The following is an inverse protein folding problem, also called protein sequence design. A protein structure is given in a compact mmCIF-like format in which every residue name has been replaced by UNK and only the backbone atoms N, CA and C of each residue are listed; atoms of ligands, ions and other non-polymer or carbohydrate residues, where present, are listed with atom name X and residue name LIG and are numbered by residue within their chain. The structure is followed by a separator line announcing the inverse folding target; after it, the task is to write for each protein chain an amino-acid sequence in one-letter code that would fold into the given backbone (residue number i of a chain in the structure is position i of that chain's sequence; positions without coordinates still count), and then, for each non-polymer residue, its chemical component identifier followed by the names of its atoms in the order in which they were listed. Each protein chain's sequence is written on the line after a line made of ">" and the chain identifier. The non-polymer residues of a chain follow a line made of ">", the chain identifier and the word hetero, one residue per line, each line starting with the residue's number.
data_IF_548778325320
#
_entry.id   IF_548778325320
#
_cell.length_a   1.000
_cell.length_b   1.000
_cell.length_c   1.000
_cell.angle_alpha   90.00
_cell.angle_beta   90.00
_cell.angle_gamma   90.00
#
_symmetry.space_group_name_H-M   'P 1'
#
loop_
_entity.id
_entity.type
_entity.pdbx_description
1 polymer ?
#
# COMPACT_ATOMS: atom_id res chain seq x y z
N UNK A 1 19.32 6.73 -0.93
CA UNK A 1 18.39 6.15 0.03
C UNK A 1 16.80 5.78 -0.63
N UNK A 2 16.35 4.68 -0.38
CA UNK A 2 15.39 3.32 -0.70
C UNK A 2 14.39 3.48 -0.24
N UNK A 3 13.22 3.53 -0.48
CA UNK A 3 12.12 3.39 -0.23
C UNK A 3 11.10 2.19 -0.78
N UNK A 4 10.06 1.79 -0.13
CA UNK A 4 9.91 0.66 -0.45
C UNK A 4 8.27 0.57 0.09
N UNK A 5 7.14 -0.05 -0.55
CA UNK A 5 5.95 -0.54 0.21
C UNK A 5 5.51 -2.21 -0.56
N UNK A 6 5.29 -2.90 0.04
CA UNK A 6 4.74 -4.00 0.45
C UNK A 6 3.68 -4.90 1.28
N UNK A 7 2.54 -5.34 0.43
CA UNK A 7 2.04 -5.67 0.54
C UNK A 7 1.78 -7.02 0.70
N UNK A 8 1.83 -7.62 2.04
CA UNK A 8 2.45 -8.76 2.42
C UNK A 8 1.48 -10.18 3.04
N UNK A 9 0.19 -10.00 2.30
CA UNK A 9 -0.89 -10.96 3.12
C UNK A 9 -1.03 -11.55 3.85
N UNK A 10 -2.35 -10.99 4.48
CA UNK A 10 -2.48 -11.80 6.33
C UNK A 10 -1.21 -12.04 7.27
N UNK A 11 -0.46 -10.91 7.02
CA UNK A 11 0.88 -10.72 8.12
C UNK A 11 0.36 -11.14 9.76
N UNK A 12 -0.76 -10.56 10.57
CA UNK A 12 -1.07 -11.36 11.22
C UNK A 12 -1.34 -12.84 11.36
N UNK A 13 -1.35 -13.58 10.55
CA UNK A 13 -1.49 -15.19 10.62
C UNK A 13 -0.41 -15.57 10.65
N UNK A 14 0.97 -15.13 10.91
CA UNK A 14 2.31 -15.56 11.34
C UNK A 14 2.73 -15.11 12.54
N UNK A 15 1.72 -14.45 13.68
CA UNK A 15 2.14 -14.06 15.33
C UNK A 15 0.93 -14.85 15.76
N UNK A 16 1.46 -15.17 17.34
CA UNK A 16 0.89 -15.38 17.89
C UNK A 16 0.15 -14.50 18.53
N UNK A 17 -0.32 -14.94 20.16
CA UNK A 17 -1.35 -13.93 20.59
C UNK A 17 -0.43 -12.76 21.15
N UNK A 18 0.96 -12.91 21.31
CA UNK A 18 1.98 -12.45 22.05
C UNK A 18 3.09 -11.81 20.61
N UNK A 19 2.34 -11.08 20.25
CA UNK A 19 3.12 -11.06 18.91
C UNK A 19 4.27 -11.32 18.65
N UNK A 20 4.53 -12.93 19.15
CA UNK A 20 5.93 -13.70 18.51
C UNK A 20 5.61 -14.83 17.22
N UNK A 21 6.53 -14.36 16.11
CA UNK A 21 6.62 -15.29 15.18
C UNK A 21 6.38 -16.84 15.70
N UNK A 22 5.43 -17.32 14.58
CA UNK A 22 5.15 -18.69 14.30
C UNK A 22 5.72 -19.29 13.49
N UNK A 23 6.72 -20.29 13.58
CA UNK A 23 7.59 -20.67 12.45
C UNK A 23 7.23 -22.49 12.67
N UNK A 24 6.16 -22.95 12.63
CA UNK A 24 5.94 -24.51 12.51
C UNK A 24 5.70 -24.39 10.98
N UNK A 25 5.26 -26.13 10.56
CA UNK A 25 5.13 -26.49 9.20
C UNK A 25 3.44 -26.28 9.48
N UNK A 26 2.66 -25.70 10.16
CA UNK A 26 1.27 -25.85 9.92
C UNK A 26 1.13 -24.76 8.58
N UNK A 27 0.22 -24.93 7.94
CA UNK A 27 -0.47 -23.96 6.46
C UNK A 27 -0.61 -22.73 7.21
N UNK A 28 -0.06 -21.62 6.37
CA UNK A 28 -0.15 -20.18 6.35
C UNK A 28 -1.67 -20.03 5.79
N UNK A 29 -2.01 -18.46 5.84
CA UNK A 29 -3.13 -18.05 5.34
C UNK A 29 -3.25 -18.39 3.52
N UNK A 30 -2.10 -18.15 3.02
CA UNK A 30 -1.56 -18.42 1.88
C UNK A 30 -1.92 -20.31 1.26
N UNK A 31 -2.40 -20.43 0.00
CA UNK A 31 -2.53 -21.63 -0.27
C UNK A 31 -1.38 -22.32 -0.69
N UNK A 32 -1.17 -23.79 0.34
CA UNK A 32 -0.22 -24.61 0.03
C UNK A 32 0.95 -24.25 0.59
N UNK A 33 1.35 -23.16 1.36
CA UNK A 33 2.29 -22.42 1.92
C UNK A 33 2.07 -22.66 3.02
N UNK A 34 3.52 -22.80 3.93
CA UNK A 34 3.56 -23.31 5.36
C UNK A 34 3.83 -21.42 6.12
N UNK A 35 3.62 -21.59 7.47
CA UNK A 35 3.98 -20.43 8.25
C UNK A 35 5.10 -19.66 8.17
N UNK A 36 6.38 -21.01 8.30
CA UNK A 36 7.48 -21.24 8.39
C UNK A 36 8.04 -20.41 6.87
N UNK A 37 7.70 -21.44 5.76
CA UNK A 37 7.33 -20.78 4.55
C UNK A 37 7.15 -19.04 4.01
N UNK A 38 6.22 -18.55 4.67
CA UNK A 38 5.55 -17.46 4.06
C UNK A 38 6.98 -16.76 4.94
N UNK A 39 6.78 -17.33 6.12
CA UNK A 39 7.77 -16.12 6.66
C UNK A 39 9.66 -16.25 6.38
N UNK A 40 10.00 -17.02 6.11
CA UNK A 40 11.26 -17.12 5.37
C UNK A 40 11.43 -16.37 4.36
N UNK A 41 10.40 -16.79 3.43
CA UNK A 41 10.04 -15.70 1.62
C UNK A 41 9.54 -14.22 2.07
N UNK A 42 9.13 -13.83 3.18
CA UNK A 42 9.27 -12.35 3.21
C UNK A 42 10.23 -12.14 3.75
N UNK A 43 11.21 -12.60 4.39
CA UNK A 43 12.12 -12.49 5.41
C UNK A 43 13.55 -12.08 4.25
N UNK A 44 13.81 -13.13 3.24
CA UNK A 44 14.37 -12.81 2.07
C UNK A 44 13.57 -12.35 0.93
N UNK A 45 12.70 -11.51 0.83
CA UNK A 45 12.28 -10.21 -0.22
C UNK A 45 12.68 -9.27 0.26
N UNK A 46 12.35 -8.88 1.87
CA UNK A 46 12.88 -7.61 2.43
C UNK A 46 14.41 -7.13 2.60
N UNK A 47 14.86 -8.57 2.63
CA UNK A 47 16.63 -8.45 2.50
C UNK A 47 17.08 -8.35 1.34
N UNK A 48 16.21 -8.69 -0.06
CA UNK A 48 16.63 -8.83 -1.24
C UNK A 48 16.27 -7.15 -1.52
N UNK A 49 15.12 -6.33 -0.99
CA UNK A 49 14.68 -4.64 -1.32
C UNK A 49 15.66 -4.19 -0.62
N UNK A 50 16.59 -4.28 0.75
CA UNK A 50 17.24 -3.60 1.20
C UNK A 50 16.97 -2.10 1.90
N UNK A 51 15.77 -1.87 1.76
CA UNK A 51 15.23 -0.16 1.53
C UNK A 51 15.62 -0.09 2.69
N UNK A 52 15.83 1.34 3.17
CA UNK A 52 15.95 2.24 4.03
C UNK A 52 14.61 2.49 5.39
N UNK A 53 13.55 2.48 4.56
CA UNK A 53 12.08 1.91 5.10
C UNK A 53 11.45 1.32 4.15
N UNK A 54 10.50 0.64 4.64
CA UNK A 54 9.12 -0.51 3.85
C UNK A 54 8.00 0.46 4.47
N UNK A 55 7.03 0.60 3.69
CA UNK A 55 5.60 0.66 4.14
C UNK A 55 4.88 -0.91 3.63
N UNK A 56 4.96 -1.56 4.97
CA UNK A 56 4.15 -2.79 5.27
C UNK A 56 2.78 -2.88 5.39
N UNK A 57 2.05 -3.29 4.07
CA UNK A 57 0.54 -3.06 3.76
C UNK A 57 -0.14 -4.41 4.17
N UNK A 58 -1.21 -4.44 4.83
CA UNK A 58 -1.74 -5.70 5.82
C UNK A 58 -0.69 -6.31 6.98
N UNK A 59 -0.32 -4.81 7.61
CA UNK A 59 0.90 -5.98 8.73
C UNK A 59 -0.41 -5.92 9.93
N UNK A 60 0.57 -6.67 11.33
CA UNK A 60 -0.10 -7.47 12.01
C UNK A 60 -1.15 -6.57 12.74
N UNK A 61 -1.85 -7.28 13.34
CA UNK A 61 -2.64 -6.23 14.13
C UNK A 61 -2.32 -5.23 15.46
N UNK A 62 -2.99 -4.53 15.50
CA UNK A 62 -3.26 -3.47 16.77
C UNK A 62 -4.34 -3.52 17.63
N UNK A 63 -4.22 -4.13 18.94
CA UNK A 63 -5.16 -4.32 19.41
C UNK A 63 -5.27 -3.87 21.07
N UNK A 64 -5.57 -4.00 22.65
CA UNK A 64 -5.31 -3.78 24.03
C UNK A 64 -4.85 -5.32 24.21
N UNK A 65 -4.03 -6.08 23.24
CA UNK A 65 -3.64 -7.46 23.67
C UNK A 65 -2.36 -7.88 22.34
N UNK A 66 -2.66 -7.31 21.39
CA UNK A 66 -1.50 -7.13 20.22
C UNK A 66 -0.97 -6.26 20.06
N UNK A 67 0.62 -6.02 19.10
CA UNK A 67 1.43 -4.84 19.31
C UNK A 67 2.11 -4.97 17.95
N UNK A 68 1.42 -4.63 16.91
CA UNK A 68 1.97 -4.06 15.37
C UNK A 68 3.79 -4.04 15.28
N UNK A 69 4.26 -3.06 16.78
CA UNK A 69 5.13 -2.57 16.26
C UNK A 69 6.19 -3.70 17.15
N UNK A 70 5.51 -4.58 17.79
CA UNK A 70 6.25 -5.82 18.86
C UNK A 70 6.70 -6.54 18.11
N UNK A 71 5.49 -6.66 17.13
CA UNK A 71 5.23 -7.67 16.17
C UNK A 71 6.69 -7.63 14.84
N UNK A 72 6.41 -6.69 14.09
CA UNK A 72 7.44 -6.45 13.41
C UNK A 72 8.70 -6.31 14.08
N UNK A 73 9.44 -5.37 14.63
CA UNK A 73 10.61 -5.42 15.16
C UNK A 73 11.31 -6.90 15.95
N UNK A 74 10.18 -7.43 16.28
CA UNK A 74 10.53 -9.15 16.67
C UNK A 74 10.73 -9.95 15.57
N UNK A 75 10.03 -9.92 14.21
CA UNK A 75 10.55 -10.13 13.12
C UNK A 75 11.54 -9.88 12.35
N UNK A 76 12.44 -8.57 12.70
CA UNK A 76 13.04 -7.79 12.01
C UNK A 76 14.83 -8.14 13.06
N UNK A 77 14.48 -8.54 13.82
CA UNK A 77 15.10 -8.85 14.70
C UNK A 77 15.68 -10.70 14.79
N UNK A 78 14.63 -11.18 14.03
CA UNK A 78 14.70 -12.32 14.13
C UNK A 78 15.34 -12.87 12.69
N UNK A 79 15.15 -12.46 11.80
CA UNK A 79 15.75 -12.66 10.39
C UNK A 79 16.83 -11.73 10.33
N UNK A 80 17.17 -10.58 11.35
CA UNK A 80 18.76 -9.90 11.06
C UNK A 80 18.42 -8.49 9.92
N UNK A 81 17.30 -8.08 10.08
CA UNK A 81 16.81 -7.30 9.22
C UNK A 81 17.31 -5.71 9.02
N UNK A 82 17.77 -4.65 8.28
CA UNK A 82 18.04 -3.58 8.41
C UNK A 82 17.08 -2.56 9.31
N UNK A 83 15.97 -3.27 8.90
CA UNK A 83 14.72 -2.23 9.17
C UNK A 83 14.00 -2.51 10.39
N UNK A 84 14.74 -2.36 11.77
CA UNK A 84 15.00 -2.60 12.96
C UNK A 84 13.81 -2.19 13.64
N UNK A 85 13.04 -0.88 13.28
CA UNK A 85 12.15 0.17 13.98
C UNK A 85 11.18 -0.04 13.22
N UNK A 86 9.90 -0.37 13.78
CA UNK A 86 8.72 0.27 13.21
C UNK A 86 7.55 1.09 14.21
N UNK A 87 6.97 1.72 13.04
CA UNK A 87 5.89 2.63 13.40
C UNK A 87 4.81 2.31 12.87
N UNK A 88 3.68 2.65 13.74
CA UNK A 88 1.92 2.76 13.16
C UNK A 88 1.24 3.93 13.23
N UNK A 89 0.30 4.14 12.59
CA UNK A 89 -0.54 5.45 13.43
C UNK A 89 -2.13 5.34 13.65
N UNK A 90 -3.04 5.35 13.25
CA UNK A 90 -4.20 4.49 14.17
C UNK A 90 -4.71 2.91 13.91
N UNK A 91 -4.58 2.79 15.24
CA UNK A 91 -5.03 0.98 14.70
C UNK A 91 -6.48 1.07 14.36
N UNK A 92 -6.75 -0.15 13.86
CA UNK A 92 -7.66 -0.43 13.24
C UNK A 92 -8.64 -1.64 13.37
N UNK A 93 -9.71 -2.14 13.20
CA UNK A 93 -10.76 -3.21 13.36
C UNK A 93 -10.71 -4.64 12.45
N UNK A 94 -9.60 -4.03 10.98
CA UNK A 94 -9.54 -5.17 10.56
C UNK A 94 -8.40 -5.80 10.66
N UNK A 95 -7.38 -5.78 11.74
CA UNK A 95 -6.64 -6.95 11.61
C UNK A 95 -5.47 -6.62 10.37
N UNK A 96 -5.38 -5.68 9.57
CA UNK A 96 -4.73 -5.79 8.77
C UNK A 96 -4.40 -3.77 8.83
N UNK A 97 -2.98 -3.99 9.61
CA UNK A 97 -2.68 -2.49 9.87
C UNK A 97 -1.99 -2.23 8.71
N UNK A 98 -1.72 -0.47 8.34
CA UNK A 98 -0.31 0.23 7.76
C UNK A 98 0.62 0.52 8.71
N UNK A 99 1.39 -0.02 8.56
CA UNK A 99 3.04 0.24 9.33
C UNK A 99 3.93 0.57 8.44
N UNK A 100 5.23 1.43 9.57
CA UNK A 100 6.42 1.83 8.58
C UNK A 100 7.47 0.58 8.74
N UNK A 101 7.99 -0.48 8.51
CA UNK A 101 9.32 -0.49 9.13
C UNK A 101 10.21 -0.01 8.52
N UNK A 102 11.96 0.36 9.22
CA UNK A 102 12.89 1.37 9.33
C UNK A 102 14.44 1.36 9.60
N UNK A 103 15.21 1.49 8.80
CA UNK A 103 16.26 1.58 10.02
C UNK A 103 16.31 2.85 10.32
N UNK A 104 16.61 3.01 11.76
CA UNK A 104 16.56 4.03 13.05
C UNK A 104 18.03 4.54 12.78
N UNK A 105 18.65 3.85 12.08
CA UNK A 105 20.72 4.52 11.97
C UNK A 105 20.11 5.77 10.33
N UNK A 106 19.62 5.02 9.75
CA UNK A 106 19.24 6.18 8.33
C UNK A 106 18.09 7.23 8.00
N UNK A 107 17.07 6.87 9.25
CA UNK A 107 15.91 8.07 9.19
C UNK A 107 15.71 8.03 10.50
N UNK A 108 15.32 9.18 10.90
CA UNK A 108 14.30 9.60 12.53
C UNK A 108 12.87 9.81 11.43
N UNK A 109 12.05 8.54 12.27
CA UNK A 109 10.20 9.06 11.82
C UNK A 109 9.30 9.44 13.55
N UNK A 110 8.39 9.65 12.81
CA UNK A 110 7.31 10.56 13.57
C UNK A 110 6.37 10.16 13.07
N UNK A 111 4.88 9.46 13.76
CA UNK A 111 3.70 10.00 13.81
C UNK A 111 2.91 11.19 13.18
N UNK A 112 2.86 12.11 12.73
CA UNK A 112 2.38 13.51 12.80
C UNK A 112 1.34 13.51 11.39
N UNK A 113 0.17 13.67 12.34
CA UNK A 113 -1.07 13.49 10.99
C UNK A 113 -1.48 15.08 11.61
N UNK A 114 -1.51 15.63 10.40
CA UNK A 114 -1.44 17.15 10.49
C UNK A 114 -2.87 17.43 10.46
N UNK A 115 -3.12 18.60 11.72
CA UNK A 115 -4.52 19.13 11.89
C UNK A 115 -5.49 18.83 10.70
N UNK A 116 -6.87 18.30 10.63
CA UNK A 116 -7.88 18.50 10.05
C UNK A 116 -8.65 19.56 9.82
N UNK A 117 -9.26 19.98 8.69
CA UNK A 117 -9.92 21.42 8.88
C UNK A 117 -11.97 20.37 8.60
N UNK A 118 -13.02 20.97 8.64
CA UNK A 118 -14.21 20.55 8.56
C UNK A 118 -14.35 20.11 7.29
N UNK A 119 -13.95 20.43 6.26
CA UNK A 119 -14.17 20.11 5.14
C UNK A 119 -12.85 18.86 4.78
N UNK A 120 -12.03 18.80 5.24
CA UNK A 120 -11.19 17.95 4.70
C UNK A 120 -10.45 17.37 6.21
N UNK A 121 -10.99 16.51 7.07
CA UNK A 121 -10.36 16.11 8.20
C UNK A 121 -9.27 15.06 8.25
N UNK A 122 -8.67 14.89 9.64
CA UNK A 122 -7.76 13.64 9.20
C UNK A 122 -8.73 12.44 9.33
N UNK A 123 -7.59 11.58 9.06
CA UNK A 123 -8.27 10.06 8.72
C UNK A 123 -8.84 9.28 9.73
N UNK A 124 -8.32 9.84 10.61
CA UNK A 124 -9.07 8.99 11.66
C UNK A 124 -10.66 9.56 11.97
N UNK A 125 -10.91 10.41 11.38
CA UNK A 125 -12.51 11.61 11.14
C UNK A 125 -13.32 10.74 10.26
N UNK A 126 -14.07 11.67 10.23
CA UNK A 126 -15.45 11.79 8.38
C UNK A 126 -15.28 12.60 7.51
N UNK A 127 -15.40 12.05 6.43
CA UNK A 127 -15.46 12.99 5.24
C UNK A 127 -16.63 12.88 4.80
N UNK A 128 -17.48 14.03 5.07
CA UNK A 128 -18.82 14.30 4.42
C UNK A 128 -18.52 14.40 2.40
N UNK A 129 -19.00 13.93 1.69
CA UNK A 129 -19.16 13.49 0.35
C UNK A 129 -20.56 13.46 -0.92
N UNK A 130 -20.70 14.29 -1.47
CA UNK A 130 -21.56 14.02 -2.07
C UNK A 130 -21.91 13.54 -3.57
N UNK A 131 -21.74 12.37 -3.55
CA UNK A 131 -20.97 11.20 -5.41
C UNK A 131 -21.92 11.32 -6.11
N UNK A 132 -23.46 11.54 -5.61
CA UNK A 132 -24.49 10.87 -7.09
C UNK A 132 -25.52 12.20 -6.90
N UNK A 133 -24.55 13.61 -6.69
CA UNK A 133 -25.11 15.13 -6.84
C UNK A 133 -26.78 15.24 -6.25
N UNK A 134 -26.95 14.50 -5.12
CA UNK A 134 -28.45 14.61 -4.81
C UNK A 134 -28.77 15.26 -3.80
N UNK A 135 -27.81 15.98 -3.48
CA UNK A 135 -27.41 16.87 -2.34
C UNK A 135 -27.48 16.67 -0.92
N UNK A 136 -27.29 15.50 -0.90
CA UNK A 136 -26.92 14.50 0.71
C UNK A 136 -25.54 14.01 0.67
N UNK A 137 -25.26 14.46 1.56
CA UNK A 137 -23.56 14.19 2.06
C UNK A 137 -23.35 12.56 2.74
N UNK A 138 -22.78 11.79 1.85
CA UNK A 138 -22.42 10.66 2.52
C UNK A 138 -21.47 10.63 3.43
N UNK A 139 -21.37 9.76 4.47
CA UNK A 139 -20.54 10.12 5.48
C UNK A 139 -19.63 8.82 5.45
N UNK A 140 -18.01 8.70 5.04
CA UNK A 140 -17.23 7.97 4.88
C UNK A 140 -16.05 8.18 6.13
N UNK A 141 -15.76 6.81 6.04
CA UNK A 141 -14.82 6.36 7.16
C UNK A 141 -13.58 5.68 6.37
N UNK A 142 -12.47 5.80 6.83
CA UNK A 142 -11.37 4.60 6.54
C UNK A 142 -11.59 3.55 7.47
N UNK A 143 -11.80 1.98 7.06
CA UNK A 143 -11.74 1.18 7.46
C UNK A 143 -10.44 0.76 8.12
N UNK A 144 -9.40 1.19 7.65
CA UNK A 144 -8.06 1.65 7.30
C UNK A 144 -7.51 2.95 7.16
N UNK A 145 -7.15 3.64 8.38
CA UNK A 145 -6.89 5.16 7.88
C UNK A 145 -5.75 5.16 7.51
N UNK A 146 -5.26 5.85 6.45
CA UNK A 146 -4.11 6.29 5.94
C UNK A 146 -2.79 6.63 7.26
N UNK A 147 -1.83 6.17 6.84
CA UNK A 147 -1.14 6.29 7.84
C UNK A 147 0.00 7.93 7.13
N UNK A 148 -0.07 8.70 8.58
CA UNK A 148 0.52 10.24 7.98
C UNK A 148 2.13 10.35 9.08
N UNK A 149 3.27 10.40 8.01
CA UNK A 149 4.43 10.37 8.98
C UNK A 149 5.44 11.76 8.40
N UNK A 150 6.11 12.42 9.36
CA UNK A 150 7.40 13.22 9.01
C UNK A 150 8.59 12.21 9.15
N UNK A 151 9.40 12.03 8.65
CA UNK A 151 10.12 11.64 7.86
C UNK A 151 11.82 12.66 7.61
N UNK A 152 12.74 12.75 8.66
CA UNK A 152 13.83 12.99 8.15
C UNK A 152 15.43 11.98 7.73
N UNK A 153 15.76 12.03 7.05
CA UNK A 153 17.10 11.65 6.55
C UNK A 153 18.39 11.68 7.36
N UNK A 154 19.44 10.68 7.78
CA UNK A 154 20.25 11.28 8.31
C UNK A 154 21.38 12.41 7.56
N UNK A 155 20.98 12.96 6.57
CA UNK A 155 21.13 13.89 5.06
C UNK A 155 21.00 15.45 5.47
N UNK A 156 19.35 15.54 6.43
CA UNK A 156 18.92 16.49 7.09
C UNK A 156 17.66 16.68 5.59
N UNK A 157 17.48 15.68 4.93
CA UNK A 157 16.46 15.75 4.20
C UNK A 157 15.15 15.50 4.69
N UNK A 158 14.20 16.53 5.04
CA UNK A 158 12.43 16.84 5.83
C UNK A 158 11.86 15.80 4.36
N UNK A 159 10.64 14.78 4.59
CA UNK A 159 9.73 14.98 3.83
C UNK A 159 8.45 14.31 4.51
N UNK A 160 7.70 14.47 4.25
CA UNK A 160 6.55 13.98 4.79
C UNK A 160 5.53 12.51 4.18
N UNK A 161 5.54 11.56 4.42
CA UNK A 161 4.63 10.36 4.04
C UNK A 161 3.34 9.90 4.17
N UNK A 162 2.24 9.81 3.16
CA UNK A 162 1.22 9.31 3.49
C UNK A 162 1.22 7.43 3.16
N UNK A 163 1.25 6.60 4.01
CA UNK A 163 0.82 5.35 3.60
C UNK A 163 -0.46 5.07 3.61
N UNK A 164 -1.01 4.48 2.11
CA UNK A 164 -2.68 4.26 2.12
C UNK A 164 -2.42 2.62 1.68
N UNK A 165 -4.19 2.11 2.26
CA UNK A 165 -4.30 1.15 1.58
C UNK A 165 -6.21 1.16 1.76
N UNK A 166 -6.30 1.40 0.40
CA UNK A 166 -7.67 1.98 -0.22
C UNK A 166 -8.69 0.69 -0.06
N UNK A 167 -9.69 0.74 -0.03
CA UNK A 167 -11.26 -0.27 0.11
C UNK A 167 -11.26 -1.43 -1.47
N UNK A 168 -10.85 -2.58 -1.46
CA UNK A 168 -11.10 -3.68 -2.42
C UNK A 168 -12.40 -3.42 -3.25
N UNK A 169 -12.51 -3.81 -4.44
CA UNK A 169 -13.57 -4.01 -4.89
C UNK A 169 -13.88 -4.87 -4.91
N UNK A 170 -13.97 -6.23 -4.62
CA UNK A 170 -14.08 -7.29 -4.75
C UNK A 170 -15.23 -7.38 -4.10
N UNK A 171 -16.14 -8.21 -4.71
CA UNK A 171 -17.75 -8.37 -4.17
C UNK A 171 -18.30 -9.34 -3.23
N UNK A 172 -16.62 -8.97 -2.13
CA UNK A 172 -17.26 -10.63 -0.96
C UNK A 172 -18.50 -10.14 -0.74
N UNK A 173 -19.09 -11.49 -0.11
CA UNK A 173 -20.38 -11.85 -0.02
C UNK A 173 -21.45 -11.97 -0.53
N UNK A 174 -21.31 -11.29 -1.86
CA UNK A 174 -22.62 -11.52 -2.74
C UNK A 174 -22.83 -12.83 -2.62
N UNK A 175 -24.44 -13.60 -3.04
CA UNK A 175 -25.11 -14.84 -2.94
C UNK A 175 -25.57 -14.89 -3.99
N UNK A 176 -25.76 -13.91 -5.06
CA UNK A 176 -26.25 -13.99 -6.38
C UNK A 176 -25.82 -12.68 -7.34
N UNK A 177 -26.23 -12.93 -8.82
CA UNK A 177 -25.70 -11.65 -9.90
C UNK A 177 -26.38 -10.30 -9.47
N UNK A 178 -27.21 -10.41 -9.02
CA UNK A 178 -27.93 -8.69 -8.54
C UNK A 178 -26.99 -8.36 -7.13
N UNK A 179 -26.86 -9.43 -6.46
CA UNK A 179 -26.15 -9.04 -4.91
C UNK A 179 -24.76 -8.45 -5.25
N UNK A 180 -23.93 -9.35 -6.73
CA UNK A 180 -22.67 -9.14 -6.95
C UNK A 180 -22.58 -7.33 -7.83
N UNK A 181 -23.42 -7.07 -8.09
CA UNK A 181 -23.26 -6.06 -9.08
C UNK A 181 -23.73 -4.69 -7.81
N UNK A 182 -24.73 -4.75 -6.92
CA UNK A 182 -24.73 -3.89 -5.82
C UNK A 182 -23.83 -3.73 -4.94
N UNK A 183 -23.10 -4.51 -4.37
CA UNK A 183 -22.22 -4.48 -3.84
C UNK A 183 -20.66 -4.24 -4.41
N UNK A 184 -20.86 -4.40 -5.74
CA UNK A 184 -19.67 -4.12 -6.54
C UNK A 184 -20.18 -2.69 -6.44
N UNK A 185 -20.93 -1.92 -6.93
CA UNK A 185 -21.10 -0.50 -6.95
C UNK A 185 -20.75 -0.18 -5.85
N UNK A 186 -21.35 -0.35 -4.30
CA UNK A 186 -21.13 0.64 -3.25
C UNK A 186 -19.60 0.42 -2.73
N UNK A 187 -18.86 -0.93 -3.16
CA UNK A 187 -17.31 -1.11 -2.75
C UNK A 187 -17.14 0.05 -3.58
N UNK A 188 -17.41 0.02 -5.29
CA UNK A 188 -16.60 1.57 -6.12
C UNK A 188 -16.76 2.85 -5.36
N UNK A 189 -17.78 3.32 -5.18
CA UNK A 189 -18.15 4.55 -4.17
C UNK A 189 -17.48 4.56 -3.40
N UNK A 190 -17.56 3.87 -2.34
CA UNK A 190 -16.93 4.29 -1.04
C UNK A 190 -15.01 4.32 -1.31
N UNK A 191 -14.13 3.66 -2.38
CA UNK A 191 -12.90 3.31 -2.64
C UNK A 191 -12.97 5.12 -3.26
N UNK A 192 -14.14 5.47 -4.53
CA UNK A 192 -13.69 6.69 -5.03
C UNK A 192 -13.99 8.19 -4.16
N UNK A 193 -14.99 7.70 -3.15
CA UNK A 193 -14.83 8.82 -1.82
C UNK A 193 -13.47 9.08 -1.07
N UNK A 194 -12.88 7.23 -0.90
CA UNK A 194 -11.67 7.50 0.13
C UNK A 194 -10.33 8.15 -0.92
N UNK A 195 -10.25 7.61 -1.99
CA UNK A 195 -9.51 8.44 -3.09
C UNK A 195 -9.45 9.64 -3.20
N UNK A 196 -11.02 10.69 -3.36
CA UNK A 196 -10.68 12.07 -3.42
C UNK A 196 -10.51 12.72 -2.08
N UNK A 197 -11.03 12.07 -0.47
CA UNK A 197 -10.12 12.51 0.52
C UNK A 197 -9.00 12.63 0.87
N UNK A 198 -8.67 11.80 0.05
CA UNK A 198 -6.48 10.90 -0.23
C UNK A 198 -6.43 12.35 -0.46
N UNK A 199 -6.86 12.64 -1.86
CA UNK A 199 -6.23 13.39 -2.58
C UNK A 199 -6.51 14.98 -2.24
N UNK A 200 -7.44 15.27 -1.59
CA UNK A 200 -7.87 16.59 -1.16
C UNK A 200 -7.08 16.76 0.27
N UNK A 201 -6.55 15.71 0.81
CA UNK A 201 -5.88 15.63 2.06
C UNK A 201 -4.29 15.85 1.93
N UNK A 202 -3.52 15.23 0.87
CA UNK A 202 -2.62 15.58 -0.04
C UNK A 202 -2.74 17.06 -0.22
N UNK A 203 -3.30 17.39 -1.28
CA UNK A 203 -3.46 19.46 -1.31
C UNK A 203 -3.16 19.98 0.22
N UNK A 204 -3.99 19.57 1.14
CA UNK A 204 -3.97 20.10 2.48
C UNK A 204 -2.76 20.42 2.95
N UNK A 205 -2.08 18.92 3.13
CA UNK A 205 -0.46 19.04 3.46
C UNK A 205 0.32 19.11 2.66
N UNK A 206 0.33 19.27 1.40
CA UNK A 206 1.12 19.36 0.18
C UNK A 206 1.77 21.16 0.73
N UNK A 207 2.81 21.43 1.00
CA UNK A 207 3.46 22.49 1.18
C UNK A 207 5.10 22.67 0.40
N UNK A 208 4.99 23.81 -0.10
CA UNK A 208 6.31 24.14 -0.59
C UNK A 208 7.56 23.99 -0.39
N UNK A 209 8.05 24.00 1.40
CA UNK A 209 9.10 23.36 2.05
C UNK A 209 9.08 21.88 2.65
N UNK A 210 7.94 20.86 2.38
CA UNK A 210 7.96 19.60 2.73
C UNK A 210 7.89 18.83 1.44
N UNK A 211 8.56 18.16 0.39
CA UNK A 211 8.67 17.03 -0.30
C UNK A 211 7.31 15.94 -0.14
N UNK A 212 6.21 15.55 -0.66
CA UNK A 212 5.77 14.50 -0.09
C UNK A 212 5.83 13.21 -1.09
N UNK A 213 5.69 12.04 -0.08
CA UNK A 213 5.59 10.52 -0.82
C UNK A 213 4.37 9.97 -0.47
N UNK A 214 3.76 9.41 -1.26
CA UNK A 214 2.24 8.64 -0.99
C UNK A 214 2.41 7.00 -1.23
N UNK A 215 2.35 6.38 -0.68
CA UNK A 215 2.31 5.36 -0.79
C UNK A 215 1.84 4.03 -0.44
N UNK A 216 1.37 2.84 -0.68
CA UNK A 216 0.55 1.44 -0.74
C UNK A 216 0.09 0.56 -1.74
N UNK A 217 -1.01 0.45 -0.91
CA UNK A 217 -2.17 -0.49 -2.39
C UNK A 217 -3.41 0.51 -2.42
N UNK A 218 -3.57 0.82 -3.22
CA UNK A 218 -4.67 1.28 -4.33
C UNK A 218 -6.12 0.95 -4.29
N UNK A 219 -5.58 -0.76 -4.35
CA UNK A 219 -6.10 -1.66 -4.75
C UNK A 219 -7.36 -1.19 -6.11
N UNK A 220 -6.92 -0.52 -6.49
CA UNK A 220 -7.30 -0.26 -8.06
C UNK A 220 -6.14 0.70 -9.37
N UNK A 221 -6.34 0.24 -10.90
CA UNK A 221 -5.26 0.46 -11.53
C UNK A 221 -6.73 0.71 -12.97
N UNK A 222 -5.69 1.23 -13.68
CA UNK A 222 -6.36 1.67 -15.08
C UNK A 222 -6.71 1.05 -15.72
N UNK A 223 -8.11 0.54 -16.33
CA UNK A 223 -8.55 -0.25 -17.29
C UNK A 223 -9.50 -1.33 -16.74
N UNK A 224 -9.07 -1.52 -15.40
CA UNK A 224 -9.71 -3.02 -14.06
C UNK A 224 -11.42 -2.86 -13.55
N UNK A 225 -11.97 -2.31 -14.71
CA UNK A 225 -12.88 -1.51 -13.89
C UNK A 225 -14.28 -1.28 -15.16
N UNK A 226 -14.99 -2.18 -15.66
CA UNK A 226 -15.99 -1.59 -16.28
C UNK A 226 -17.29 -0.53 -16.10
N UNK A 227 -16.99 -0.31 -14.44
CA UNK A 227 -17.51 1.19 -13.84
C UNK A 227 -17.23 2.05 -14.28
N UNK A 228 -15.79 2.49 -15.06
CA UNK A 228 -15.01 3.54 -14.90
C UNK A 228 -15.55 4.59 -15.82
N UNK A 229 -16.61 4.33 -16.77
CA UNK A 229 -17.27 5.08 -17.37
C UNK A 229 -18.54 5.43 -17.05
N UNK A 230 -18.99 5.01 -15.44
CA UNK A 230 -19.85 5.37 -14.80
C UNK A 230 -19.64 6.60 -13.63
N UNK A 231 -18.21 6.52 -13.00
CA UNK A 231 -17.52 7.36 -12.04
C UNK A 231 -16.54 8.47 -12.66
N UNK A 232 -16.36 8.32 -14.21
CA UNK A 232 -15.46 9.34 -15.30
C UNK A 232 -13.90 9.35 -14.59
N UNK A 233 -12.94 9.05 -13.76
CA UNK A 233 -11.80 9.19 -13.20
C UNK A 233 -12.07 7.66 -12.36
N UNK A 234 -10.59 7.00 -12.40
CA UNK A 234 -9.86 5.86 -11.71
C UNK A 234 -9.31 6.53 -10.23
N UNK A 235 -9.46 5.90 -9.11
CA UNK A 235 -8.62 6.19 -7.61
C UNK A 235 -7.16 6.79 -8.28
N UNK A 236 -6.56 6.51 -8.81
CA UNK A 236 -5.59 6.61 -9.30
C UNK A 236 -4.77 8.02 -10.11
N UNK A 237 -6.02 8.07 -10.79
CA UNK A 237 -6.05 9.67 -11.42
C UNK A 237 -6.52 10.50 -10.88
N UNK A 238 -7.01 10.13 -9.65
CA UNK A 238 -7.68 11.28 -8.69
C UNK A 238 -6.65 11.37 -7.49
N UNK A 239 -6.07 10.58 -7.46
CA UNK A 239 -4.88 10.52 -6.27
C UNK A 239 -3.60 11.06 -7.20
N UNK A 240 -3.18 10.88 -8.05
CA UNK A 240 -2.09 11.77 -8.80
C UNK A 240 -2.47 13.00 -9.07
N UNK A 241 -3.37 13.20 -9.33
CA UNK A 241 -4.06 15.14 -9.19
C UNK A 241 -3.07 15.67 -10.29
N UNK A 242 -2.92 15.42 -11.82
CA UNK A 242 -2.31 15.35 -12.71
C UNK A 242 -2.98 16.91 -12.78
N UNK A 243 -4.15 17.19 -13.03
CA UNK A 243 -4.41 18.56 -13.67
C UNK A 243 -4.57 19.86 -12.20
N UNK A 244 -4.43 19.49 -11.25
CA UNK A 244 -4.06 20.54 -9.91
C UNK A 244 -3.04 21.04 -9.53
N UNK A 245 -2.92 21.41 -8.70
CA UNK A 245 -1.68 22.71 -7.97
C UNK A 245 -0.62 21.95 -7.65
N UNK A 246 -1.11 20.20 -6.99
CA UNK A 246 -0.17 19.80 -6.50
C UNK A 246 0.08 18.51 -7.32
N UNK A 247 0.19 18.25 -8.36
CA UNK A 247 0.25 16.72 -9.25
C UNK A 247 1.56 16.05 -8.54
N UNK A 248 1.02 14.90 -8.21
CA UNK A 248 2.37 13.62 -7.87
C UNK A 248 2.64 13.18 -9.12
N UNK A 249 3.65 12.12 -8.88
CA UNK A 249 4.40 11.49 -9.81
C UNK A 249 4.48 9.51 -9.83
N UNK A 250 3.74 9.22 -10.82
CA UNK A 250 4.66 7.69 -10.63
C UNK A 250 4.74 7.34 -12.24
N UNK A 251 5.93 6.87 -12.32
CA UNK A 251 5.70 6.26 -14.10
C UNK A 251 4.99 5.19 -14.35
N UNK A 252 4.98 3.88 -13.82
CA UNK A 252 3.68 3.00 -13.80
C UNK A 252 2.61 3.78 -13.86
N UNK A 253 1.80 4.43 -12.86
CA UNK A 253 0.63 5.12 -13.71
C UNK A 253 0.60 5.34 -14.45
N UNK A 254 1.57 6.71 -14.57
CA UNK A 254 1.38 7.06 -15.61
C UNK A 254 1.37 6.72 -17.17
N UNK A 255 2.32 5.56 -17.27
CA UNK A 255 1.73 4.29 -18.04
C UNK A 255 0.73 3.92 -18.53
N UNK A 256 0.46 3.46 -17.72
CA UNK A 256 -0.75 2.87 -17.55
C UNK A 256 -2.40 3.77 -17.76
N UNK A 257 -2.05 5.07 -17.35
CA UNK A 257 -3.00 5.75 -18.05
C UNK A 257 -3.21 6.89 -19.42
N UNK A 258 -1.28 6.27 -19.89
CA UNK A 258 -1.25 6.91 -21.07
C UNK A 258 -1.44 5.71 -22.21
N UNK A 259 -1.45 4.35 -21.97
CA UNK A 259 -1.45 3.74 -22.85
C UNK A 259 -3.04 2.46 -22.75
N UNK A 260 -3.93 3.16 -23.62
CA UNK A 260 -4.92 2.31 -24.30
C UNK A 260 -4.83 0.65 -24.51
N UNK A 261 -3.60 0.36 -24.76
CA UNK A 261 -3.56 -1.16 -25.35
C UNK A 261 -2.20 -1.48 -25.31
N UNK A 262 -1.62 -2.51 -24.77
CA UNK A 262 -0.36 -2.93 -24.66
C UNK A 262 -0.01 -3.76 -23.44
N UNK A 263 1.13 -4.46 -23.17
CA UNK A 263 1.08 -4.85 -21.72
C UNK A 263 1.65 -3.82 -20.47
N UNK A 264 1.15 -3.40 -19.91
CA UNK A 264 1.23 -2.93 -18.34
C UNK A 264 1.74 -3.56 -17.53
N UNK A 265 2.85 -2.84 -16.42
CA UNK A 265 3.32 -3.25 -15.26
C UNK A 265 2.58 -3.50 -14.43
N UNK A 266 2.75 -5.04 -13.34
CA UNK A 266 2.11 -5.59 -12.71
C UNK A 266 2.50 -5.61 -11.09
N UNK A 267 2.19 -5.69 -10.41
CA UNK A 267 2.73 -5.76 -8.85
C UNK A 267 1.68 -6.80 -8.00
N UNK A 268 1.11 -7.30 -8.58
CA UNK A 268 0.01 -8.08 -8.05
C UNK A 268 -0.20 -9.24 -8.69
N UNK A 269 -0.76 -10.63 -8.80
CA UNK A 269 -1.30 -11.90 -9.12
C UNK A 269 -2.56 -12.43 -8.35
N UNK A 270 -3.78 -12.94 -8.56
CA UNK A 270 -4.79 -13.51 -8.20
C UNK A 270 -4.89 -14.71 -8.66
N UNK A 271 -4.97 -16.04 -8.26
CA UNK A 271 -4.94 -17.43 -8.95
C UNK A 271 -6.92 -17.58 -9.13
N UNK A 272 -7.16 -17.21 -10.59
CA UNK A 272 -8.57 -17.18 -11.24
C UNK A 272 -8.87 -18.67 -10.79
N UNK A 273 -9.59 -19.21 -10.01
CA UNK A 273 -10.15 -20.86 -9.50
C UNK A 273 -11.00 -21.47 -10.78
N UNK A 274 -11.66 -20.97 -11.36
CA UNK A 274 -12.51 -21.22 -12.59
C UNK A 274 -11.91 -21.36 -14.11
N UNK A 275 -11.12 -20.10 -13.97
CA UNK A 275 -10.04 -19.94 -15.32
C UNK A 275 -8.30 -20.44 -14.99
N UNK A 276 -8.26 -21.62 -14.64
CA UNK A 276 -7.07 -21.86 -13.63
C UNK A 276 -5.91 -20.94 -14.71
N UNK A 277 -5.90 -19.76 -13.98
CA UNK A 277 -4.89 -18.83 -14.25
C UNK A 277 -4.84 -17.41 -13.41
N UNK A 278 -3.63 -17.11 -13.59
CA UNK A 278 -3.24 -15.67 -12.54
C UNK A 278 -3.87 -14.62 -13.82
N UNK A 279 -4.92 -13.43 -13.05
CA UNK A 279 -4.79 -12.35 -13.14
C UNK A 279 -4.11 -11.58 -12.49
N UNK A 280 -2.97 -10.37 -13.36
CA UNK A 280 -2.40 -9.99 -13.01
C UNK A 280 -2.61 -8.51 -12.57
N UNK A 281 -2.43 -7.60 -11.81
CA UNK A 281 -2.82 -5.95 -11.74
C UNK A 281 -2.08 -5.16 -10.82
N UNK A 282 -2.12 -3.84 -11.54
CA UNK A 282 -1.10 -2.74 -11.01
C UNK A 282 -1.65 -1.97 -9.83
N UNK A 283 -1.63 -2.65 -8.64
CA UNK A 283 -2.11 -2.20 -7.30
C UNK A 283 -1.31 -1.17 -6.51
N UNK A 284 -0.23 -1.54 -6.51
CA UNK A 284 0.85 -0.44 -5.76
C UNK A 284 1.59 0.48 -6.26
N UNK A 285 1.75 1.30 -5.32
CA UNK A 285 2.12 2.49 -6.32
C UNK A 285 3.10 3.22 -5.10
N UNK A 286 3.99 4.10 -5.62
CA UNK A 286 4.66 5.17 -5.11
C UNK A 286 4.79 6.23 -5.59
N UNK A 287 3.60 7.28 -5.55
CA UNK A 287 3.60 8.54 -6.15
C UNK A 287 4.41 9.53 -5.32
N UNK A 288 4.71 10.77 -5.87
CA UNK A 288 5.57 11.46 -5.24
C UNK A 288 5.23 12.65 -5.97
N UNK A 289 5.84 14.21 -4.96
CA UNK A 289 5.91 15.37 -5.48
C UNK A 289 6.87 15.58 -6.33
N UNK A 290 6.95 16.77 -7.43
CA UNK A 290 7.94 16.73 -8.22
C UNK A 290 9.33 17.03 -7.38
N UNK A 291 9.45 17.98 -6.23
CA UNK A 291 10.58 18.15 -5.41
C UNK A 291 11.39 16.96 -5.42
N UNK A 292 10.78 15.53 -4.81
CA UNK A 292 11.58 14.29 -4.70
C UNK A 292 11.61 13.88 -6.04
N UNK A 293 11.16 14.15 -7.18
CA UNK A 293 11.01 13.40 -8.47
C UNK A 293 12.66 14.03 -9.47
N UNK A 294 12.98 15.30 -8.66
CA UNK A 294 13.94 16.01 -9.03
C UNK A 294 15.38 15.47 -8.65
N UNK A 295 15.23 14.69 -7.55
CA UNK A 295 16.31 13.68 -6.38
C UNK A 295 16.92 12.14 -7.33
N UNK A 296 17.11 11.72 -8.47
CA UNK A 296 17.20 11.29 -9.36
C UNK A 296 16.56 9.96 -8.82
N UNK A 297 15.18 10.21 -9.12
CA UNK A 297 13.50 9.39 -8.30
C UNK A 297 14.04 7.83 -9.40
N UNK A 298 14.13 6.96 -9.05
CA UNK A 298 14.18 5.85 -10.03
C UNK A 298 13.25 4.49 -9.24
N UNK A 299 12.19 4.35 -9.89
CA UNK A 299 11.15 3.12 -9.28
C UNK A 299 11.47 1.61 -9.80
N UNK A 300 11.24 1.03 -9.04
CA UNK A 300 11.47 -0.97 -9.32
C UNK A 300 10.10 -1.47 -8.47
N UNK A 301 9.96 -2.59 -9.44
CA UNK A 301 8.83 -3.33 -9.33
C UNK A 301 9.57 -5.25 -9.44
N UNK A 302 9.53 -5.12 -8.23
CA UNK A 302 10.39 -6.64 -8.00
C UNK A 302 9.40 -7.45 -8.19
N UNK A 303 8.98 -7.66 -9.67
CA UNK A 303 8.56 -8.68 -10.48
C UNK A 303 9.26 -9.61 -10.51
N UNK A 304 8.74 -11.42 -9.80
CA UNK A 304 9.48 -12.21 -9.88
C UNK A 304 9.85 -12.70 -11.55
N UNK A 305 8.73 -12.38 -12.76
CA UNK A 305 8.93 -12.69 -14.32
C UNK A 305 9.39 -11.38 -14.81
N UNK A 306 9.21 -10.28 -14.41
CA UNK A 306 9.19 -9.20 -15.33
C UNK A 306 10.51 -8.55 -15.16
N UNK A 307 11.10 -8.10 -13.73
CA UNK A 307 12.53 -7.69 -13.51
C UNK A 307 13.74 -9.05 -13.54
N UNK A 308 14.47 -8.69 -14.76
CA UNK A 308 15.54 -9.68 -15.21
C UNK A 308 16.58 -10.38 -13.85
N UNK A 309 16.76 -9.44 -12.47
CA UNK A 309 17.66 -9.81 -11.71
C UNK A 309 16.44 -11.10 -10.86
N UNK A 310 15.36 -10.44 -10.16
CA UNK A 310 14.37 -11.13 -9.67
C UNK A 310 14.08 -13.03 -10.77
N UNK A 311 14.22 -12.46 -11.72
CA UNK A 311 14.09 -13.46 -13.19
C UNK A 311 15.49 -14.61 -12.83
N UNK A 312 16.14 -13.82 -12.64
CA UNK A 312 17.72 -14.45 -12.94
C UNK A 312 17.86 -15.45 -11.42
N UNK A 313 17.32 -15.08 -10.45
CA UNK A 313 18.03 -15.78 -9.34
C UNK A 313 16.18 -16.21 -8.73
N UNK A 314 16.43 -17.44 -8.78
CA UNK A 314 15.50 -18.77 -8.49
C UNK A 314 15.01 -18.51 -6.91
N UNK A 315 16.01 -18.59 -6.32
CA UNK A 315 15.41 -18.63 -4.69
C UNK A 315 14.61 -16.92 -4.67
N UNK A 316 15.05 -16.01 -5.10
CA UNK A 316 14.53 -15.01 -4.49
C UNK A 316 13.29 -14.92 -5.46
N UNK A 317 12.70 -15.18 -6.88
CA UNK A 317 11.90 -15.47 -7.65
C UNK A 317 11.03 -16.56 -6.55
N UNK A 318 11.33 -17.27 -6.22
CA UNK A 318 10.34 -18.60 -5.21
C UNK A 318 10.10 -17.48 -4.42
N UNK A 319 10.83 -16.98 -3.92
CA UNK A 319 10.62 -16.22 -2.52
C UNK A 319 9.47 -15.27 -2.98
N UNK A 320 9.38 -14.48 -3.51
CA UNK A 320 8.82 -13.47 -4.38
C UNK A 320 6.77 -14.16 -4.39
N UNK A 321 7.35 -14.86 -4.70
CA UNK A 321 5.93 -16.00 -4.89
C UNK A 321 4.96 -17.13 -3.71
N UNK A 322 6.17 -17.32 -3.50
CA UNK A 322 5.76 -17.80 -1.78
C UNK A 322 5.24 -16.75 -0.51
N UNK A 323 5.84 -15.20 -0.69
CA UNK A 323 5.38 -14.54 0.36
C UNK A 323 4.78 -13.92 0.14
N UNK A 324 4.28 -13.12 -0.89
CA UNK A 324 2.29 -12.23 -1.08
C UNK A 324 2.40 -12.97 -2.81
N UNK A 325 0.89 -12.36 -2.92
CA UNK A 325 0.27 -12.48 -3.91
C UNK A 325 0.60 -10.75 -4.75
N UNK A 326 0.98 -10.00 -3.54
CA UNK A 326 1.60 -8.38 -4.25
C UNK A 326 3.25 -8.72 -4.21
N UNK A 327 3.74 -7.69 -5.15
CA UNK A 327 5.19 -7.58 -5.37
C UNK A 327 5.96 -6.43 -4.93
N UNK A 328 6.84 -6.39 -4.11
CA UNK A 328 7.19 -5.43 -3.64
C UNK A 328 7.45 -3.70 -4.90
N UNK A 329 7.08 -2.60 -4.76
CA UNK A 329 7.97 -1.44 -5.33
C UNK A 329 8.35 -0.52 -4.57
N UNK A 330 9.29 -0.50 -5.06
CA UNK A 330 10.81 0.51 -4.31
C UNK A 330 11.14 1.83 -4.88
N UNK A 331 11.58 2.84 -4.76
CA UNK A 331 12.06 4.20 -5.58
C UNK A 331 13.27 4.51 -4.70
N UNK A 332 14.32 4.50 -5.20
CA UNK A 332 15.82 4.87 -5.02
C UNK A 332 15.78 6.81 -5.07
N UNK A 333 16.09 7.24 -4.10
CA UNK A 333 16.27 9.09 -3.96
C UNK A 333 17.41 9.09 -3.55
N UNK A 334 18.15 10.13 -4.50
CA UNK A 334 19.65 11.38 -3.45
C UNK A 334 19.34 12.19 -2.68
N UNK A 335 18.98 11.39 -1.33
CA UNK A 335 18.47 11.95 0.09
C UNK A 335 19.19 11.12 0.73
#
# INVERSE_FOLDING_TARGET
>A
MRFATYNVEWFNELFDAKDRLIRDSAWSARYNITRKGQADAIAAVLSAVDADAVLIIEAPDASGRRSTVAALEGFAAYYGLRQRSAIMGFANDTRQEIALMYDPGALDVVHAPRAGTPDVPRFDGVFGIDLDVDATRDEVRFSKPPLELDIVTRTGTALHLIGAHLKSKAPHGARNDTDIMRIAIANRRKQLAQAIWLRARIDQVSTEDTPLMVMGDLNDGPGLDEFEGLFGRSSVEIILGSDGENPLFDPHAGRALSQRLGPLPTTSRFWIAPEKRFLQALLDYIMISQDLRARGADWRIWHPLDDPECWADADLRDALVAASDHFPVSIDLDI
#
